data_IF_266034767749
#
_entry.id   IF_266034767749
#
_cell.length_a   1.000
_cell.length_b   1.000
_cell.length_c   1.000
_cell.angle_alpha   90.00
_cell.angle_beta   90.00
_cell.angle_gamma   90.00
#
_symmetry.space_group_name_H-M   'P 1'
#
loop_
_entity.id
_entity.type
_entity.pdbx_description
1 polymer ?
#
# COMPACT_ATOMS: atom_id res chain seq x y z
N UNK A 1 31.84 -35.88 -17.52
CA UNK A 1 32.00 -35.03 -17.29
C UNK A 1 31.27 -34.17 -16.06
N UNK A 2 32.31 -34.21 -14.80
CA UNK A 2 32.00 -33.20 -13.48
C UNK A 2 31.64 -32.11 -14.02
N UNK A 3 30.28 -31.62 -12.59
CA UNK A 3 29.32 -30.51 -12.66
C UNK A 3 29.08 -30.64 -11.09
N UNK A 4 30.13 -30.76 -9.99
CA UNK A 4 29.83 -30.02 -9.22
C UNK A 4 29.46 -28.59 -9.25
N UNK A 5 28.52 -28.26 -9.00
CA UNK A 5 28.01 -26.85 -8.82
C UNK A 5 26.75 -27.17 -7.65
N UNK A 6 27.22 -27.59 -6.19
CA UNK A 6 26.22 -26.95 -5.26
C UNK A 6 27.34 -27.13 -4.24
N UNK A 7 28.00 -26.20 -3.82
CA UNK A 7 28.56 -25.81 -1.94
C UNK A 7 27.16 -25.80 -1.61
N UNK A 8 26.76 -27.17 -0.93
CA UNK A 8 26.27 -26.72 0.39
C UNK A 8 27.35 -25.55 1.47
N UNK A 9 26.99 -24.02 1.14
CA UNK A 9 26.88 -23.76 2.56
C UNK A 9 26.35 -23.85 3.14
N UNK A 10 26.64 -24.48 4.27
CA UNK A 10 26.75 -25.50 5.45
C UNK A 10 26.74 -24.13 6.59
N UNK A 11 26.24 -23.00 6.20
CA UNK A 11 26.58 -22.03 7.06
C UNK A 11 25.36 -22.03 8.50
N UNK A 12 25.76 -22.28 9.59
CA UNK A 12 24.86 -22.16 10.87
C UNK A 12 23.89 -21.10 10.15
N UNK A 13 22.67 -20.96 10.14
CA UNK A 13 21.80 -19.68 10.23
C UNK A 13 22.26 -18.78 10.96
N UNK A 14 22.86 -18.76 12.47
CA UNK A 14 22.89 -18.25 13.08
C UNK A 14 23.90 -17.03 13.23
N UNK A 15 25.39 -18.10 12.20
CA UNK A 15 25.99 -16.90 11.50
C UNK A 15 26.12 -16.36 10.78
N UNK A 16 24.93 -17.09 9.27
CA UNK A 16 24.45 -16.22 8.17
C UNK A 16 23.46 -14.87 9.18
N UNK A 17 23.08 -14.91 9.90
CA UNK A 17 22.16 -13.43 10.69
C UNK A 17 23.11 -12.82 11.25
N UNK A 18 24.27 -12.81 11.72
CA UNK A 18 25.49 -12.12 12.45
C UNK A 18 26.24 -11.66 11.01
N UNK A 19 26.52 -12.28 10.17
CA UNK A 19 27.06 -11.77 8.81
C UNK A 19 26.29 -11.02 8.17
N UNK A 20 25.04 -10.82 8.05
CA UNK A 20 23.81 -10.29 7.81
C UNK A 20 23.60 -8.90 8.47
N UNK A 21 23.84 -8.82 9.65
CA UNK A 21 23.83 -7.72 10.38
C UNK A 21 24.96 -6.37 10.16
N UNK A 22 25.81 -6.76 9.46
CA UNK A 22 26.74 -5.83 9.07
C UNK A 22 26.71 -5.09 7.29
N UNK A 23 25.56 -5.77 6.55
CA UNK A 23 25.69 -5.37 5.74
C UNK A 23 24.46 -4.39 5.53
N UNK A 24 24.94 -3.20 4.22
CA UNK A 24 23.88 -2.66 3.96
C UNK A 24 22.84 -2.56 3.29
N UNK A 25 22.04 -1.69 3.21
CA UNK A 25 20.89 -2.26 2.63
C UNK A 25 21.11 -2.48 1.07
N UNK A 26 21.58 -2.18 0.14
CA UNK A 26 22.37 -2.23 -1.25
C UNK A 26 22.35 -4.06 -0.87
N UNK A 27 23.21 -4.48 -0.22
CA UNK A 27 24.23 -5.93 -0.06
C UNK A 27 22.78 -6.57 0.18
N UNK A 28 22.44 -6.38 1.78
CA UNK A 28 20.93 -7.23 2.05
C UNK A 28 20.13 -7.58 0.76
N UNK A 29 19.76 -6.86 -0.12
CA UNK A 29 18.90 -6.53 -1.38
C UNK A 29 19.57 -8.03 -2.21
N UNK A 30 20.74 -7.45 -2.46
CA UNK A 30 21.74 -8.34 -3.60
C UNK A 30 21.85 -9.57 -2.80
N UNK A 31 22.43 -10.27 -1.87
CA UNK A 31 22.16 -10.97 -1.22
C UNK A 31 21.20 -12.07 -1.27
N UNK A 32 19.64 -11.30 -1.20
CA UNK A 32 18.58 -12.21 -1.16
C UNK A 32 18.02 -12.27 -2.45
N UNK A 33 18.79 -12.02 -3.81
CA UNK A 33 18.89 -12.68 -4.95
C UNK A 33 19.83 -13.51 -5.52
N UNK A 34 20.86 -14.17 -4.61
CA UNK A 34 21.75 -14.80 -5.00
C UNK A 34 21.39 -16.05 -5.19
N UNK A 35 20.38 -16.56 -3.55
CA UNK A 35 19.92 -18.20 -3.69
C UNK A 35 18.53 -18.35 -2.89
N UNK A 36 17.76 -19.40 -3.10
CA UNK A 36 16.54 -19.33 -1.86
C UNK A 36 16.48 -19.32 -0.84
N UNK A 37 18.06 -19.98 -0.04
CA UNK A 37 18.01 -19.89 1.38
C UNK A 37 18.06 -18.80 1.99
N UNK A 38 19.01 -17.88 1.05
CA UNK A 38 19.39 -16.40 1.63
C UNK A 38 18.10 -15.35 1.23
N UNK A 39 16.86 -15.84 0.24
CA UNK A 39 15.81 -15.01 0.04
C UNK A 39 14.89 -15.45 1.25
N UNK A 40 15.20 -16.54 1.77
CA UNK A 40 14.62 -17.30 2.89
C UNK A 40 14.54 -16.55 4.54
N UNK A 41 15.46 -16.14 4.55
CA UNK A 41 16.01 -15.41 5.64
C UNK A 41 16.10 -14.19 5.75
N UNK A 42 16.10 -13.60 4.16
CA UNK A 42 16.14 -11.64 4.24
C UNK A 42 14.29 -11.67 3.65
N UNK A 43 14.00 -12.09 3.20
CA UNK A 43 12.56 -11.70 2.90
C UNK A 43 11.36 -12.33 3.38
N UNK A 44 11.69 -12.46 4.49
CA UNK A 44 10.08 -12.85 5.49
C UNK A 44 10.00 -11.87 6.60
N UNK A 45 8.86 -11.16 5.95
CA UNK A 45 8.08 -9.78 6.56
C UNK A 45 7.33 -9.89 7.76
N UNK A 46 7.12 -11.31 8.35
CA UNK A 46 6.55 -12.21 9.26
C UNK A 46 7.86 -12.33 10.80
N UNK A 47 8.90 -12.36 9.83
CA UNK A 47 10.15 -13.57 10.93
C UNK A 47 11.05 -12.18 11.87
N UNK A 48 10.75 -12.37 13.17
CA UNK A 48 11.14 -11.13 13.77
C UNK A 48 13.07 -10.60 13.60
N UNK A 49 13.14 -12.02 13.74
CA UNK A 49 15.13 -11.92 12.94
C UNK A 49 15.45 -11.26 11.64
N UNK A 50 14.18 -11.55 10.64
CA UNK A 50 14.13 -10.69 9.49
C UNK A 50 14.12 -9.46 9.48
N UNK A 51 12.99 -8.78 10.90
CA UNK A 51 13.23 -7.43 10.50
C UNK A 51 14.32 -7.10 11.79
N UNK A 52 14.81 -7.67 12.26
CA UNK A 52 16.05 -7.18 12.97
C UNK A 52 17.00 -7.10 12.66
N UNK A 53 17.72 -7.80 11.40
CA UNK A 53 19.04 -7.77 10.60
C UNK A 53 18.20 -6.46 9.77
N UNK A 54 17.00 -6.10 8.76
CA UNK A 54 16.74 -4.44 8.50
C UNK A 54 16.96 -3.96 9.46
N UNK A 55 16.60 -3.72 10.21
CA UNK A 55 16.76 -3.14 11.33
C UNK A 55 18.32 -2.20 11.74
N UNK A 56 18.88 -3.47 11.84
CA UNK A 56 20.26 -3.01 12.38
C UNK A 56 21.35 -2.58 11.36
N UNK A 57 20.85 -3.02 10.45
CA UNK A 57 21.01 -2.55 8.41
C UNK A 57 20.76 -0.92 8.48
N UNK A 58 19.37 -0.78 8.71
CA UNK A 58 18.83 0.75 8.12
C UNK A 58 20.12 1.33 9.81
N UNK A 59 19.52 1.36 10.89
CA UNK A 59 20.23 2.37 12.07
C UNK A 59 22.19 2.58 11.72
N UNK A 60 22.34 1.74 10.92
CA UNK A 60 24.08 1.40 10.75
C UNK A 60 24.41 2.30 9.63
N UNK A 61 23.70 1.85 8.94
CA UNK A 61 24.17 3.06 7.06
C UNK A 61 23.13 4.10 6.40
N UNK A 62 22.13 4.26 7.79
CA UNK A 62 21.20 5.38 7.60
C UNK A 62 20.78 5.91 8.77
N UNK A 63 22.05 6.71 9.31
CA UNK A 63 21.93 7.27 11.02
C UNK A 63 20.80 8.41 11.16
N UNK A 64 20.86 8.86 10.02
CA UNK A 64 19.47 10.24 10.54
C UNK A 64 18.23 9.70 10.27
N UNK A 65 18.39 8.30 9.52
CA UNK A 65 16.81 7.43 10.00
C UNK A 65 16.67 6.28 10.98
N UNK A 66 16.39 7.61 11.97
CA UNK A 66 15.70 6.99 13.20
C UNK A 66 14.65 6.55 13.69
N UNK A 67 13.54 6.94 12.54
CA UNK A 67 11.90 6.79 13.03
C UNK A 67 11.63 5.46 12.70
N UNK A 68 11.32 4.29 13.24
CA UNK A 68 10.91 3.04 13.37
C UNK A 68 9.45 3.33 11.68
N UNK A 69 9.54 2.02 11.29
CA UNK A 69 8.75 1.84 10.33
C UNK A 69 6.90 2.27 10.53
N UNK A 70 6.27 2.93 9.78
CA UNK A 70 4.81 2.87 9.90
C UNK A 70 4.53 1.61 10.63
N UNK A 71 3.14 1.83 11.52
CA UNK A 71 2.57 0.50 11.99
C UNK A 71 2.00 -0.49 10.61
N UNK A 72 2.59 -1.57 10.83
CA UNK A 72 2.05 -2.97 9.53
C UNK A 72 2.95 -2.78 8.77
N UNK A 73 4.04 -1.96 8.61
CA UNK A 73 5.22 -1.92 7.74
C UNK A 73 6.48 -2.48 7.70
N UNK A 74 6.95 -3.36 7.59
CA UNK A 74 7.94 -4.38 7.48
C UNK A 74 9.18 -3.30 7.75
N UNK A 75 10.10 -3.88 8.24
CA UNK A 75 11.62 -2.74 8.15
C UNK A 75 12.14 -3.16 6.70
N UNK A 76 12.21 -4.27 5.93
CA UNK A 76 12.71 -4.86 4.77
C UNK A 76 11.91 -3.62 3.78
N UNK A 77 10.26 -3.58 3.65
CA UNK A 77 9.71 -2.77 3.37
C UNK A 77 10.08 -1.01 2.96
N UNK A 78 10.11 -0.88 4.40
CA UNK A 78 10.46 0.39 5.04
C UNK A 78 12.00 1.07 4.02
N UNK A 79 13.20 -0.12 4.09
CA UNK A 79 14.31 0.17 3.82
C UNK A 79 14.24 0.37 2.60
N UNK A 80 13.79 -0.29 1.69
CA UNK A 80 13.43 -0.24 0.39
C UNK A 80 13.02 1.07 -0.49
N UNK A 81 12.33 1.55 0.84
CA UNK A 81 11.32 2.79 0.16
C UNK A 81 12.94 3.84 0.43
N UNK A 82 13.37 3.38 1.45
CA UNK A 82 14.89 4.59 1.86
C UNK A 82 15.72 4.80 0.83
N UNK A 83 15.09 3.49 0.13
CA UNK A 83 16.83 3.23 -0.72
C UNK A 83 16.44 4.86 -2.14
N UNK A 84 16.44 5.56 -1.87
CA UNK A 84 16.63 6.78 -3.44
C UNK A 84 17.20 6.13 -4.70
N UNK A 85 18.00 6.03 -4.42
CA UNK A 85 19.58 5.59 -5.28
C UNK A 85 19.18 4.14 -6.27
N UNK A 86 17.64 3.30 -5.66
CA UNK A 86 16.95 3.01 -6.76
C UNK A 86 16.12 3.63 -7.65
N UNK A 87 15.75 4.66 -7.30
CA UNK A 87 14.63 5.13 -8.00
C UNK A 87 13.48 5.08 -7.94
N UNK A 88 12.52 5.36 -9.25
CA UNK A 88 11.32 5.15 -9.27
C UNK A 88 10.69 3.65 -9.20
N UNK A 89 9.86 3.63 -7.94
CA UNK A 89 9.03 1.89 -7.76
C UNK A 89 8.36 1.48 -8.74
N UNK A 90 7.36 2.85 -9.46
CA UNK A 90 6.58 2.67 -10.69
C UNK A 90 6.88 2.64 -11.87
N UNK A 91 8.06 3.47 -12.31
CA UNK A 91 8.76 3.23 -13.72
C UNK A 91 9.88 2.83 -13.60
N UNK A 92 10.57 2.42 -13.01
CA UNK A 92 11.60 1.58 -12.39
C UNK A 92 13.15 2.26 -13.04
N UNK A 93 13.02 3.77 -13.55
CA UNK A 93 14.02 4.18 -13.87
C UNK A 93 14.48 5.41 -12.76
N UNK A 94 15.87 5.49 -12.76
CA UNK A 94 16.74 6.03 -12.13
C UNK A 94 16.30 7.24 -12.06
N UNK A 95 15.70 8.30 -11.06
CA UNK A 95 15.22 9.55 -11.08
C UNK A 95 15.27 9.79 -9.78
N UNK A 96 15.26 10.83 -9.75
CA UNK A 96 14.52 12.13 -8.54
C UNK A 96 13.52 11.59 -8.29
N UNK A 97 13.45 11.35 -6.57
CA UNK A 97 12.13 10.64 -6.16
C UNK A 97 11.72 10.87 -4.91
N UNK A 98 10.38 11.47 -4.81
CA UNK A 98 9.86 11.46 -3.66
C UNK A 98 9.50 10.39 -2.74
N UNK A 99 9.97 9.71 -1.21
CA UNK A 99 8.80 9.32 -0.64
C UNK A 99 7.76 9.68 -0.19
N UNK A 100 6.11 9.14 -0.96
CA UNK A 100 4.99 9.04 -0.74
C UNK A 100 4.28 8.36 0.64
N UNK A 101 4.58 8.83 1.94
CA UNK A 101 4.76 8.23 3.22
C UNK A 101 3.32 7.40 3.11
N UNK A 102 1.94 8.49 2.98
CA UNK A 102 1.13 8.21 2.86
C UNK A 102 0.23 6.68 2.15
N UNK A 103 1.31 6.93 0.84
CA UNK A 103 0.73 5.27 -0.12
C UNK A 103 1.87 4.09 0.23
N UNK A 104 2.53 4.77 1.16
CA UNK A 104 4.26 3.76 1.10
C UNK A 104 4.88 3.40 -0.13
N UNK A 105 4.98 4.25 -1.11
CA UNK A 105 5.74 4.41 -2.46
C UNK A 105 6.60 5.30 -2.73
N UNK A 106 7.78 5.31 -3.23
CA UNK A 106 9.03 6.16 -3.50
C UNK A 106 8.42 6.16 -5.39
N UNK A 107 8.67 7.34 -5.72
CA UNK A 107 8.06 7.67 -6.82
C UNK A 107 8.38 9.58 -7.71
N UNK A 108 8.76 9.21 -9.05
CA UNK A 108 9.27 10.65 -9.77
C UNK A 108 8.02 11.17 -9.65
N UNK A 109 7.45 12.78 -9.96
CA UNK A 109 6.72 13.67 -9.71
C UNK A 109 5.90 13.09 -11.09
N UNK A 110 6.33 12.55 -12.37
CA UNK A 110 5.54 12.08 -13.64
C UNK A 110 4.95 10.68 -12.84
N UNK A 111 5.73 9.80 -12.04
CA UNK A 111 4.43 8.66 -11.92
C UNK A 111 4.13 9.32 -11.24
N UNK A 112 3.66 9.86 -10.05
CA UNK A 112 2.93 10.83 -9.03
C UNK A 112 1.81 11.60 -9.63
N UNK A 113 1.83 12.53 -10.70
CA UNK A 113 0.57 13.04 -11.41
C UNK A 113 -0.46 11.68 -11.90
N UNK A 114 0.70 11.19 -12.51
CA UNK A 114 -0.43 9.76 -13.33
C UNK A 114 -1.20 9.02 -12.50
N UNK A 115 -0.85 8.63 -10.74
CA UNK A 115 -0.95 7.89 -10.24
C UNK A 115 -2.33 8.46 -8.99
N UNK A 116 -2.03 9.73 -9.01
CA UNK A 116 -3.40 9.97 -8.24
C UNK A 116 -4.33 10.82 -8.99
N UNK A 117 -5.53 11.16 -8.11
CA UNK A 117 -6.31 11.80 -8.32
C UNK A 117 -6.84 12.34 -7.11
N UNK A 118 -7.55 13.85 -7.61
CA UNK A 118 -8.20 14.61 -7.13
C UNK A 118 -9.09 14.69 -5.91
N UNK A 119 -9.54 15.29 -4.97
CA UNK A 119 -11.03 15.42 -4.08
C UNK A 119 -11.54 15.44 -5.32
N UNK A 120 -11.71 16.28 -5.96
CA UNK A 120 -13.08 16.82 -6.75
C UNK A 120 -13.20 15.80 -7.84
N UNK A 121 -11.89 15.08 -8.68
CA UNK A 121 -12.61 14.03 -9.32
C UNK A 121 -13.21 12.79 -8.52
N UNK A 122 -12.73 12.88 -7.61
CA UNK A 122 -13.81 11.58 -6.72
C UNK A 122 -15.41 11.97 -6.29
N UNK A 123 -15.60 13.14 -6.07
CA UNK A 123 -16.40 13.66 -6.27
C UNK A 123 -17.58 13.72 -7.39
N UNK A 124 -16.70 13.99 -8.43
CA UNK A 124 -17.69 14.42 -9.59
C UNK A 124 -17.79 12.89 -10.41
N UNK A 125 -17.21 11.41 -9.91
CA UNK A 125 -17.69 10.14 -10.10
C UNK A 125 -18.72 10.05 -8.77
N UNK A 126 -19.23 10.52 -8.15
CA UNK A 126 -20.17 10.33 -7.27
C UNK A 126 -19.62 9.53 -6.35
N UNK A 127 -18.15 9.36 -5.95
CA UNK A 127 -17.35 8.60 -5.13
C UNK A 127 -17.96 9.10 -3.28
N UNK A 128 -18.73 8.22 -2.97
CA UNK A 128 -19.29 8.89 -1.51
C UNK A 128 -18.29 9.63 -0.30
N UNK A 129 -18.55 10.50 0.02
CA UNK A 129 -17.77 11.72 0.81
C UNK A 129 -17.00 10.95 1.98
N UNK A 130 -18.20 10.32 2.63
CA UNK A 130 -17.88 9.68 4.12
C UNK A 130 -16.78 8.58 4.06
N UNK A 131 -16.82 8.04 2.41
CA UNK A 131 -15.47 7.12 1.76
C UNK A 131 -14.18 8.13 1.72
N UNK A 132 -14.46 9.41 1.02
CA UNK A 132 -13.23 9.46 0.82
C UNK A 132 -12.90 10.18 2.32
N UNK A 133 -13.31 10.98 2.92
CA UNK A 133 -12.89 11.32 3.94
C UNK A 133 -11.95 10.69 4.99
N UNK A 134 -12.08 9.15 4.95
CA UNK A 134 -11.19 8.33 5.86
C UNK A 134 -9.31 7.92 5.17
N UNK A 135 -9.54 8.55 3.70
CA UNK A 135 -8.76 7.88 3.03
C UNK A 135 -7.12 8.70 3.18
N UNK A 136 -6.05 8.06 2.88
CA UNK A 136 -4.44 8.88 3.15
C UNK A 136 -4.71 9.66 1.83
N UNK A 137 -4.61 10.57 2.08
CA UNK A 137 -4.30 11.45 1.11
C UNK A 137 -2.76 12.83 1.30
N UNK A 138 -1.94 12.76 0.45
CA UNK A 138 -1.42 14.30 0.02
C UNK A 138 -1.59 15.11 -0.35
N UNK A 139 -0.73 16.29 0.23
CA UNK A 139 -1.36 17.74 0.09
C UNK A 139 -0.79 18.57 -0.62
N UNK A 140 -0.80 19.23 -1.94
CA UNK A 140 0.05 20.17 -2.67
C UNK A 140 -0.68 21.93 -2.91
N UNK A 141 -0.17 22.49 -2.56
CA UNK A 141 -0.94 24.22 -2.82
C UNK A 141 0.01 24.95 -1.35
N UNK A 142 -0.45 26.32 -1.48
CA UNK A 142 -0.11 26.91 -0.13
C UNK A 142 -1.74 27.51 0.20
N UNK A 143 -2.54 28.09 -1.38
CA UNK A 143 -3.41 28.93 -0.69
C UNK A 143 -4.38 28.06 -1.15
N UNK A 144 -4.66 27.19 -2.28
CA UNK A 144 -5.81 26.09 -1.91
C UNK A 144 -5.27 24.96 -2.02
N UNK A 145 -5.35 23.93 -1.18
CA UNK A 145 -4.50 22.84 -0.37
C UNK A 145 -5.59 22.05 -1.20
N UNK A 146 -4.79 21.27 -2.42
CA UNK A 146 -5.77 20.00 -3.12
C UNK A 146 -5.18 18.69 -2.26
N UNK A 147 -6.28 17.90 -1.64
CA UNK A 147 -6.22 16.48 -1.90
C UNK A 147 -6.16 15.80 -2.60
N UNK A 148 -4.88 15.02 -2.60
CA UNK A 148 -4.81 14.02 -3.98
C UNK A 148 -4.32 12.22 -3.25
N UNK A 149 -5.22 11.57 -3.93
CA UNK A 149 -5.23 10.12 -3.57
C UNK A 149 -4.79 9.20 -4.33
N UNK A 150 -3.98 8.23 -4.03
CA UNK A 150 -2.99 6.99 -5.01
C UNK A 150 -4.36 5.80 -5.23
N UNK A 151 -4.68 6.29 -7.04
CA UNK A 151 -5.27 5.51 -7.30
C UNK A 151 -6.18 4.23 -7.61
N UNK A 152 -4.55 3.19 -7.26
CA UNK A 152 -4.95 1.73 -6.88
C UNK A 152 -5.33 1.79 -5.55
N UNK A 153 -5.05 2.48 -4.62
CA UNK A 153 -5.60 2.17 -3.55
C UNK A 153 -7.10 2.60 -2.89
N UNK A 154 -7.12 4.09 -3.65
CA UNK A 154 -9.35 4.09 -3.65
C UNK A 154 -9.85 3.00 -4.04
N UNK A 155 -9.64 2.79 -5.44
CA UNK A 155 -9.63 1.29 -6.13
C UNK A 155 -10.14 0.40 -5.32
N UNK A 156 -8.85 -0.55 -4.65
CA UNK A 156 -9.11 -1.53 -4.07
C UNK A 156 -9.70 -1.51 -2.79
N UNK A 157 -10.26 -0.30 -2.02
CA UNK A 157 -10.71 0.11 -0.85
C UNK A 157 -12.04 0.30 -1.55
N UNK A 158 -12.60 1.16 -2.22
CA UNK A 158 -13.56 1.53 -2.88
C UNK A 158 -14.48 -0.02 -3.11
N UNK A 159 -13.70 -0.74 -3.77
CA UNK A 159 -14.24 -2.37 -4.22
C UNK A 159 -15.12 -2.97 -2.75
N UNK A 160 -13.83 -2.84 -2.14
CA UNK A 160 -14.81 -3.99 -0.69
C UNK A 160 -15.90 -2.93 -0.02
N UNK A 161 -15.63 -1.27 -0.50
CA UNK A 161 -16.80 -0.54 0.48
C UNK A 161 -17.99 -1.06 -0.11
N UNK A 162 -17.82 -0.89 -1.44
CA UNK A 162 -19.59 -1.12 -2.60
C UNK A 162 -20.02 -1.96 -2.56
N UNK A 163 -19.41 -3.43 -2.14
CA UNK A 163 -19.43 -4.93 -1.92
C UNK A 163 -20.10 -5.01 -0.03
N UNK A 164 -20.43 -3.89 0.62
CA UNK A 164 -20.92 -3.99 1.99
C UNK A 164 -22.18 -3.76 1.81
N UNK A 165 -22.90 -4.50 2.75
CA UNK A 165 -24.22 -3.91 3.45
C UNK A 165 -24.38 -2.29 4.16
N UNK A 166 -25.18 -1.58 4.28
CA UNK A 166 -25.54 -0.47 4.65
C UNK A 166 -24.94 -0.25 6.43
N UNK A 167 -25.46 -1.45 7.44
CA UNK A 167 -24.64 -1.51 8.50
C UNK A 167 -23.46 -1.77 8.14
N UNK A 168 -22.90 -2.86 7.62
CA UNK A 168 -21.25 -3.24 7.81
C UNK A 168 -20.24 -2.59 7.31
N UNK A 169 -20.81 -0.90 6.17
CA UNK A 169 -20.52 -0.14 5.77
C UNK A 169 -19.78 0.91 6.70
N UNK A 170 -20.57 1.15 7.51
CA UNK A 170 -20.30 2.19 9.25
C UNK A 170 -19.16 1.85 9.66
N UNK A 171 -19.23 0.27 10.04
CA UNK A 171 -18.18 -0.63 10.97
C UNK A 171 -16.76 -0.41 10.18
N UNK A 172 -16.68 -0.74 8.63
CA UNK A 172 -16.19 -0.68 7.95
C UNK A 172 -14.99 0.55 8.24
N UNK A 173 -16.07 1.79 7.66
CA UNK A 173 -14.94 2.89 7.89
C UNK A 173 -14.77 3.41 9.08
N UNK A 174 -15.14 3.13 10.26
CA UNK A 174 -14.69 3.17 11.91
C UNK A 174 -13.43 2.70 11.77
N UNK A 175 -13.40 1.14 11.19
CA UNK A 175 -12.24 0.51 11.55
C UNK A 175 -11.25 0.65 10.72
N UNK A 176 -11.48 1.05 9.80
CA UNK A 176 -10.45 1.76 8.12
C UNK A 176 -10.10 2.98 8.91
N UNK A 177 -10.83 4.17 9.35
CA UNK A 177 -10.34 5.44 9.62
C UNK A 177 -9.35 5.34 11.14
N UNK A 178 -9.04 4.34 12.01
CA UNK A 178 -8.35 4.48 12.72
C UNK A 178 -6.55 3.62 12.08
N UNK A 179 -6.84 3.03 10.80
CA UNK A 179 -5.84 2.37 10.01
C UNK A 179 -5.19 4.04 9.30
N UNK A 180 -5.96 4.53 8.83
CA UNK A 180 -5.69 5.39 7.73
C UNK A 180 -5.24 6.70 8.76
N UNK A 181 -6.14 7.51 10.08
CA UNK A 181 -5.91 8.00 10.79
C UNK A 181 -3.86 7.63 11.30
N UNK A 182 -3.67 6.43 11.57
CA UNK A 182 -2.24 6.16 12.06
C UNK A 182 -1.15 6.75 11.10
N UNK A 183 -1.67 6.27 10.25
CA UNK A 183 -0.43 6.08 9.01
C UNK A 183 -0.25 8.10 8.78
N UNK A 184 -1.69 8.85 8.73
CA UNK A 184 -1.39 10.38 8.29
C UNK A 184 -0.75 10.89 9.51
N UNK A 185 -1.25 10.37 11.17
CA UNK A 185 -0.26 10.78 12.25
C UNK A 185 1.25 10.73 12.29
N UNK A 186 1.83 9.64 11.29
CA UNK A 186 3.06 9.20 11.17
C UNK A 186 3.79 10.07 10.25
N UNK A 187 2.57 10.51 8.53
CA UNK A 187 3.25 11.55 8.09
C UNK A 187 3.41 12.50 8.41
N UNK A 188 2.71 13.22 9.53
CA UNK A 188 2.89 14.34 10.15
C UNK A 188 3.97 14.35 11.28
N UNK A 189 4.66 13.51 11.56
CA UNK A 189 5.71 13.50 12.50
C UNK A 189 6.74 13.47 11.33
N UNK A 190 6.95 12.79 10.16
CA UNK A 190 7.74 12.67 8.88
C UNK A 190 8.37 14.26 9.04
N UNK A 191 6.55 14.98 8.48
CA UNK A 191 7.19 16.41 8.35
C UNK A 191 7.42 17.30 9.15
N UNK A 192 6.98 16.90 10.46
CA UNK A 192 7.51 17.74 11.31
C UNK A 192 8.89 17.69 11.72
N UNK A 193 9.67 16.45 11.61
CA UNK A 193 11.20 16.37 11.63
C UNK A 193 11.78 17.06 10.28
N UNK A 194 11.23 16.65 9.16
CA UNK A 194 11.62 17.94 7.71
C UNK A 194 11.91 19.27 7.76
N UNK A 195 10.59 19.82 8.70
CA UNK A 195 10.51 21.50 8.93
C UNK A 195 11.74 21.61 10.05
N UNK A 196 11.40 20.57 10.84
CA UNK A 196 13.11 20.84 12.34
C UNK A 196 14.18 20.62 11.41
N UNK A 197 14.64 20.09 10.88
CA UNK A 197 16.06 19.86 10.45
C UNK A 197 16.41 21.02 9.15
N UNK A 198 15.18 21.60 8.32
CA UNK A 198 15.47 22.65 7.57
C UNK A 198 15.51 24.23 8.14
N UNK A 199 16.46 24.49 8.97
CA UNK A 199 17.19 25.55 9.59
C UNK A 199 17.72 26.71 8.62
N UNK A 200 17.61 26.22 7.58
CA UNK A 200 18.59 27.04 6.08
C UNK A 200 18.20 26.27 4.78
N UNK A 201 18.54 26.85 4.24
CA UNK A 201 17.74 26.81 2.57
C UNK A 201 16.30 26.71 2.19
N UNK A 202 15.57 27.64 1.47
CA UNK A 202 14.16 27.49 0.81
C UNK A 202 14.16 25.85 -0.42
N UNK A 203 12.87 25.33 -0.32
CA UNK A 203 12.33 25.07 -1.40
C UNK A 203 11.22 24.50 -1.39
N UNK A 204 10.12 25.06 -2.36
CA UNK A 204 8.63 25.20 -2.59
C UNK A 204 7.72 23.70 -1.73
N UNK A 205 8.21 23.22 -0.76
CA UNK A 205 7.14 22.10 -0.34
C UNK A 205 7.12 21.99 1.02
N UNK A 206 6.22 21.97 1.50
CA UNK A 206 5.54 21.20 3.39
C UNK A 206 5.90 22.29 4.05
N UNK A 207 4.54 22.86 4.16
CA UNK A 207 4.08 23.42 5.31
C UNK A 207 3.21 21.78 5.59
N UNK A 208 3.20 21.90 7.24
CA UNK A 208 2.62 20.96 8.14
C UNK A 208 1.17 20.74 7.49
N UNK A 209 0.44 19.76 7.48
CA UNK A 209 -1.11 19.52 7.98
C UNK A 209 -1.74 20.26 8.62
N UNK A 210 -2.19 21.76 7.88
CA UNK A 210 -2.99 22.62 8.54
C UNK A 210 -3.83 22.89 7.40
N UNK A 211 -4.75 22.10 6.57
CA UNK A 211 -5.26 22.56 5.75
C UNK A 211 -6.65 22.46 6.07
N UNK A 212 -7.26 21.76 7.21
CA UNK A 212 -8.36 22.35 7.59
C UNK A 212 -9.12 24.19 7.80
N UNK A 213 -9.47 24.13 6.50
CA UNK A 213 -9.88 25.23 6.62
C UNK A 213 -11.75 24.97 5.90
N UNK A 214 -12.46 24.99 6.60
CA UNK A 214 -13.99 24.73 6.13
C UNK A 214 -14.35 25.32 4.62
N UNK A 215 -14.31 24.12 3.73
CA UNK A 215 -14.73 24.95 2.44
C UNK A 215 -16.65 24.52 2.84
N UNK A 216 -17.12 26.13 2.86
CA UNK A 216 -18.27 25.86 2.90
C UNK A 216 -18.84 25.53 1.32
N UNK A 217 -19.10 24.21 0.75
CA UNK A 217 -19.39 24.28 -0.42
C UNK A 217 -21.20 24.33 0.02
N UNK A 218 -22.01 25.49 -0.34
CA UNK A 218 -23.12 26.02 -1.04
C UNK A 218 -23.79 24.62 -1.45
N UNK A 219 -24.55 23.90 -0.93
CA UNK A 219 -25.37 22.77 -1.27
C UNK A 219 -26.34 23.73 -2.10
N UNK A 220 -26.00 22.97 -3.93
CA UNK A 220 -27.21 23.61 -5.08
C UNK A 220 -28.31 22.08 -4.55
N UNK A 221 -29.23 22.26 -4.01
CA UNK A 221 -30.35 21.71 -3.71
C UNK A 221 -31.19 20.76 -5.15
N UNK A 222 -31.16 19.61 -5.52
CA UNK A 222 -32.11 19.45 -6.35
C UNK A 222 -31.16 18.51 -7.50
N UNK A 223 -31.31 17.14 -7.13
CA UNK A 223 -31.16 16.37 -8.08
C UNK A 223 -31.46 14.93 -7.23
N UNK A 224 -32.00 14.07 -7.64
CA UNK A 224 -31.87 13.09 -7.27
C UNK A 224 -30.63 11.67 -6.51
N UNK A 225 -30.75 11.24 -5.39
CA UNK A 225 -29.37 10.66 -4.89
C UNK A 225 -28.37 10.04 -6.13
N UNK A 226 -27.36 10.50 -6.55
CA UNK A 226 -26.48 9.89 -7.68
C UNK A 226 -26.19 8.56 -7.60
N UNK A 227 -26.18 7.67 -8.50
CA UNK A 227 -26.03 6.25 -8.55
C UNK A 227 -24.45 5.96 -8.19
N UNK A 228 -24.36 4.94 -6.89
CA UNK A 228 -22.77 4.53 -6.47
C UNK A 228 -21.63 4.15 -7.72
N UNK A 229 -20.84 5.18 -8.42
CA UNK A 229 -20.46 4.15 -9.61
C UNK A 229 -20.18 3.12 -8.79
N UNK A 230 -19.95 2.19 -10.07
CA UNK A 230 -19.79 0.64 -9.89
C UNK A 230 -18.36 0.72 -10.31
N UNK A 231 -17.46 -0.55 -9.38
CA UNK A 231 -15.90 -0.78 -9.22
C UNK A 231 -15.44 -1.23 -10.79
N UNK A 232 -14.68 -1.29 -11.02
CA UNK A 232 -13.17 -0.51 -10.83
C UNK A 232 -13.45 0.69 -10.85
N UNK A 233 -12.83 1.29 -9.98
CA UNK A 233 -13.03 3.06 -10.49
C UNK A 233 -11.54 3.46 -11.10
N UNK A 234 -10.85 2.90 -10.90
CA UNK A 234 -9.83 3.06 -11.93
C UNK A 234 -10.08 3.24 -13.69
N UNK A 235 -10.94 2.69 -13.99
CA UNK A 235 -11.56 3.10 -15.22
C UNK A 235 -11.57 4.25 -15.20
N UNK A 236 -12.21 5.03 -14.42
CA UNK A 236 -12.29 6.91 -14.77
C UNK A 236 -11.39 7.67 -14.58
N UNK A 237 -9.85 6.72 -14.13
CA UNK A 237 -8.70 7.47 -13.93
C UNK A 237 -7.74 6.81 -14.54
N UNK A 238 -7.43 5.95 -15.52
CA UNK A 238 -6.34 5.79 -15.99
C UNK A 238 -6.44 4.80 -17.40
N UNK A 239 -5.62 4.81 -17.91
CA UNK A 239 -5.30 4.54 -19.43
C UNK A 239 -4.52 3.54 -20.08
N UNK A 240 -4.13 2.73 -19.20
CA UNK A 240 -3.01 1.23 -18.88
C UNK A 240 -3.77 0.30 -18.59
N UNK A 241 -3.94 -0.97 -19.44
CA UNK A 241 -3.81 -2.53 -19.63
C UNK A 241 -2.90 -2.76 -18.42
N UNK A 242 -2.11 -2.59 -18.45
CA UNK A 242 -0.82 -3.70 -17.69
C UNK A 242 -1.01 -3.81 -16.10
N UNK A 243 -1.54 -2.17 -15.71
CA UNK A 243 -1.96 -1.98 -14.55
C UNK A 243 -3.12 -2.52 -13.86
N UNK A 244 -4.42 -3.02 -14.91
CA UNK A 244 -5.44 -4.40 -14.15
C UNK A 244 -5.06 -5.10 -13.93
N UNK A 245 -3.80 -5.92 -14.39
CA UNK A 245 -3.54 -6.97 -14.20
C UNK A 245 -2.87 -7.22 -12.72
N UNK A 246 -1.82 -5.95 -12.41
CA UNK A 246 -1.32 -5.74 -11.04
C UNK A 246 -2.20 -5.69 -10.48
N UNK A 247 -3.30 -4.59 -10.74
CA UNK A 247 -4.93 -4.45 -9.53
C UNK A 247 -5.43 -6.12 -9.09
N UNK A 248 -5.31 -7.01 -10.12
CA UNK A 248 -6.00 -8.41 -10.16
C UNK A 248 -5.32 -9.40 -9.02
N UNK A 249 -4.45 -9.10 -9.08
CA UNK A 249 -3.16 -9.73 -8.18
C UNK A 249 -3.41 -9.32 -6.84
N UNK A 250 -2.77 -7.78 -6.42
CA UNK A 250 -2.98 -7.26 -5.30
C UNK A 250 -4.26 -7.37 -4.82
N UNK A 251 -5.72 -7.32 -5.85
CA UNK A 251 -6.99 -7.65 -4.90
C UNK A 251 -6.84 -9.27 -4.62
N UNK A 252 -6.92 -10.11 -5.01
CA UNK A 252 -6.78 -11.50 -4.60
C UNK A 252 -5.71 -11.59 -3.74
N UNK A 253 -4.38 -11.07 -3.35
CA UNK A 253 -3.76 -11.26 -2.24
C UNK A 253 -4.29 -10.50 -0.87
N UNK A 254 -4.93 -9.38 -1.29
CA UNK A 254 -5.66 -8.41 -0.42
C UNK A 254 -6.59 -9.57 0.56
N UNK A 255 -7.93 -10.08 -0.23
CA UNK A 255 -8.99 -10.78 -0.01
C UNK A 255 -7.99 -12.00 0.68
N UNK A 256 -7.41 -12.46 0.61
CA UNK A 256 -6.91 -13.42 0.95
C UNK A 256 -5.95 -12.88 2.72
N UNK A 257 -5.80 -12.16 2.90
CA UNK A 257 -5.31 -11.33 4.34
C UNK A 257 -6.47 -10.51 5.07
N UNK A 258 -7.22 -10.27 4.60
CA UNK A 258 -8.96 -9.95 5.67
C UNK A 258 -8.85 -11.16 6.46
N UNK A 259 -9.21 -10.55 8.00
CA UNK A 259 -9.93 -11.71 8.49
C UNK A 259 -11.22 -12.16 8.16
N UNK A 260 -11.62 -13.51 8.01
CA UNK A 260 -13.03 -13.65 7.48
C UNK A 260 -13.67 -13.36 8.74
N UNK A 261 -14.50 -12.32 9.00
CA UNK A 261 -15.86 -12.20 9.86
C UNK A 261 -16.99 -12.83 9.86
N UNK A 262 -16.84 -14.65 10.20
CA UNK A 262 -17.83 -15.11 10.76
C UNK A 262 -18.77 -14.52 11.41
N UNK A 263 -19.98 -14.33 11.47
CA UNK A 263 -21.31 -14.23 12.64
C UNK A 263 -21.77 -15.11 12.68
N UNK A 264 -21.34 -15.60 13.78
CA UNK A 264 -22.45 -17.41 14.42
C UNK A 264 -23.48 -16.79 15.33
N UNK A 265 -24.58 -16.81 14.65
CA UNK A 265 -25.86 -16.61 15.52
C UNK A 265 -26.04 -17.40 16.27
N UNK A 266 -25.42 -17.34 17.52
CA UNK A 266 -26.21 -18.20 18.77
C UNK A 266 -27.30 -17.51 19.61
N UNK A 267 -28.21 -18.09 19.86
CA UNK A 267 -29.35 -17.78 20.46
C UNK A 267 -28.92 -17.59 22.01
N UNK A 268 -29.05 -16.78 22.71
CA UNK A 268 -28.97 -16.31 24.35
C UNK A 268 -27.44 -15.74 24.55
N UNK A 269 -27.52 -14.47 25.04
CA UNK A 269 -26.36 -13.52 25.56
C UNK A 269 -25.39 -13.66 25.55
N UNK A 270 -24.28 -13.45 24.33
CA UNK A 270 -23.20 -12.86 24.45
C UNK A 270 -22.62 -12.90 23.25
N UNK A 271 -22.04 -12.15 22.12
CA UNK A 271 -21.75 -12.34 21.09
C UNK A 271 -20.38 -12.22 21.29
N UNK A 272 -19.70 -13.35 20.79
CA UNK A 272 -18.40 -14.02 20.69
C UNK A 272 -17.57 -13.41 19.52
N UNK A 273 -16.97 -12.29 19.08
CA UNK A 273 -15.76 -12.95 17.97
C UNK A 273 -14.43 -13.77 18.01
N UNK A 274 -14.79 -14.43 17.11
CA UNK A 274 -13.46 -15.15 16.84
C UNK A 274 -12.81 -15.14 15.11
N UNK A 275 -11.30 -14.57 15.04
CA UNK A 275 -10.88 -15.08 14.01
C UNK A 275 -10.60 -15.73 13.49
N UNK A 276 -10.77 -16.65 12.51
CA UNK A 276 -9.82 -17.88 11.71
C UNK A 276 -9.24 -17.76 11.01
N UNK A 277 -7.76 -18.28 11.18
CA UNK A 277 -7.09 -18.48 9.88
C UNK A 277 -7.25 -19.11 8.49
N UNK A 278 -6.98 -19.12 7.21
CA UNK A 278 -7.36 -19.55 6.10
C UNK A 278 -6.49 -20.58 5.51
N UNK A 279 -6.91 -21.65 4.79
CA UNK A 279 -5.88 -22.78 4.70
C UNK A 279 -5.24 -22.55 3.68
N UNK A 280 -4.22 -22.66 2.78
CA UNK A 280 -3.64 -22.52 1.77
C UNK A 280 -3.77 -23.22 0.64
N UNK A 281 -4.71 -24.26 0.46
CA UNK A 281 -5.44 -25.26 -0.58
C UNK A 281 -6.18 -23.95 -1.39
N UNK A 282 -7.12 -23.54 -0.78
CA UNK A 282 -8.01 -22.62 -1.51
C UNK A 282 -7.23 -21.37 -2.33
N UNK A 283 -6.54 -21.11 -2.24
CA UNK A 283 -5.24 -20.13 -2.92
C UNK A 283 -5.81 -20.27 -4.56
N UNK A 284 -5.25 -22.01 -4.67
CA UNK A 284 -4.33 -22.32 -6.08
C UNK A 284 -5.83 -22.55 -6.59
N UNK A 285 -6.60 -23.07 -6.33
CA UNK A 285 -8.05 -23.53 -6.73
C UNK A 285 -9.00 -21.62 -7.35
N UNK A 286 -9.34 -20.95 -6.50
CA UNK A 286 -9.48 -19.55 -6.86
C UNK A 286 -8.64 -18.92 -8.10
N UNK A 287 -7.24 -19.18 -7.91
CA UNK A 287 -6.27 -18.42 -9.08
C UNK A 287 -6.58 -19.34 -10.55
N UNK A 288 -7.04 -20.33 -10.64
CA UNK A 288 -6.76 -21.72 -11.89
C UNK A 288 -8.68 -20.98 -12.44
N UNK A 289 -9.72 -20.94 -11.61
CA UNK A 289 -10.74 -20.91 -12.09
C UNK A 289 -11.22 -19.57 -12.66
N UNK A 290 -10.64 -18.18 -12.04
CA UNK A 290 -10.58 -17.07 -12.27
C UNK A 290 -9.74 -16.94 -13.89
N UNK A 291 -8.81 -17.17 -13.99
CA UNK A 291 -8.18 -17.93 -15.31
C UNK A 291 -8.90 -18.30 -16.27
N UNK A 292 -9.72 -19.29 -15.86
CA UNK A 292 -10.62 -20.00 -17.09
C UNK A 292 -11.47 -19.05 -17.22
N UNK A 293 -12.62 -18.46 -16.35
CA UNK A 293 -13.63 -17.82 -16.54
C UNK A 293 -13.08 -16.42 -17.49
N UNK A 294 -11.78 -15.91 -17.19
CA UNK A 294 -11.63 -14.50 -18.41
C UNK A 294 -11.09 -15.22 -19.77
N UNK A 295 -10.51 -16.52 -19.78
CA UNK A 295 -10.06 -16.84 -21.52
C UNK A 295 -11.32 -17.20 -22.27
N UNK A 296 -12.28 -17.91 -21.39
CA UNK A 296 -13.69 -18.21 -21.88
C UNK A 296 -14.40 -16.62 -22.18
N UNK A 297 -14.28 -15.71 -21.44
CA UNK A 297 -15.16 -14.44 -22.64
C UNK A 297 -14.28 -13.78 -23.65
N UNK A 298 -13.05 -14.47 -23.89
CA UNK A 298 -12.37 -14.03 -25.28
C UNK A 298 -12.51 -14.64 -26.33
N UNK A 299 -13.41 -15.96 -25.71
CA UNK A 299 -13.86 -16.75 -27.45
C UNK A 299 -15.28 -17.00 -27.56
N UNK A 300 -16.03 -15.65 -26.67
CA UNK A 300 -17.28 -15.12 -27.25
C UNK A 300 -17.23 -13.96 -27.99
N UNK A 301 -16.70 -13.44 -28.16
CA UNK A 301 -16.33 -11.93 -29.00
C UNK A 301 -15.74 -13.10 -30.46
N UNK A 302 -16.33 -13.61 -31.30
CA UNK A 302 -16.49 -13.77 -32.68
C UNK A 302 -17.19 -13.14 -33.38
N UNK A 303 -16.87 -12.52 -34.60
CA UNK A 303 -17.20 -11.38 -35.41
C UNK A 303 -18.56 -12.06 -35.63
N UNK A 304 -19.81 -11.48 -35.47
CA UNK A 304 -20.58 -11.39 -37.09
C UNK A 304 -20.92 -10.00 -36.79
#
# INVERSE_FOLDING_TARGET
MQSTFLTNINLPPEIFIEVCSFLSPAELITLSQVCRVFRGYLCAPNSLTTQEIWKKSRLQFIPKEDIPPPKGMSEEKYVQLLMIERGCQVCKRIKECKIYWEFAIRCCHKCYSIKTVTRFELTRINCPTEFISILPYTHVGFIVCSKYYWIEQVDLAYYHYYNLSKSKKKIWLKNRKRIFDSIMNYVKQRELREYKERSFFRNWFFFPHNCDMPINSSESRFSPPPLLPSPPLFRFFANDIPRLIQYHIQRLEYESSEPTLRINEQKGDKKTYTILDLNPNIKQKKISRSVKWYLKKRDGFSIK
#
